data_IF_031048721567
#
_entry.id   IF_031048721567
#
_cell.length_a   1.000
_cell.length_b   1.000
_cell.length_c   1.000
_cell.angle_alpha   90.00
_cell.angle_beta   90.00
_cell.angle_gamma   90.00
#
_symmetry.space_group_name_H-M   'P 1'
#
loop_
_entity.id
_entity.type
_entity.pdbx_description
1 polymer ?
#
# COMPACT_ATOMS: atom_id res chain seq x y z
N UNK A 1 -36.54 -31.37 69.47
CA UNK A 1 -35.87 -30.78 69.06
C UNK A 1 -35.69 -30.30 67.50
N UNK A 2 -36.14 -28.77 67.33
CA UNK A 2 -36.56 -28.76 65.89
C UNK A 2 -34.81 -27.58 65.44
N UNK A 3 -33.81 -28.30 64.57
CA UNK A 3 -33.11 -27.43 63.81
C UNK A 3 -33.71 -26.70 62.86
N UNK A 4 -33.37 -25.18 62.86
CA UNK A 4 -33.94 -24.19 61.96
C UNK A 4 -32.40 -24.07 60.98
N UNK A 5 -32.41 -24.35 59.84
CA UNK A 5 -31.81 -23.77 58.61
C UNK A 5 -31.54 -22.70 58.27
N UNK A 6 -30.78 -21.45 58.78
CA UNK A 6 -30.84 -20.19 58.08
C UNK A 6 -30.34 -20.21 56.70
N UNK A 7 -31.17 -19.90 55.95
CA UNK A 7 -30.71 -19.69 54.57
C UNK A 7 -30.27 -18.56 53.91
N UNK A 8 -28.98 -18.17 53.83
CA UNK A 8 -28.42 -16.39 53.92
C UNK A 8 -28.52 -16.22 52.38
N UNK A 9 -28.47 -15.40 52.29
CA UNK A 9 -29.11 -14.95 50.43
C UNK A 9 -27.50 -14.23 50.60
N UNK A 10 -26.95 -14.84 49.34
CA UNK A 10 -25.41 -14.40 48.65
C UNK A 10 -26.24 -13.41 47.47
N UNK A 11 -25.75 -12.13 47.78
CA UNK A 11 -25.56 -11.28 46.86
C UNK A 11 -24.41 -11.19 45.96
N UNK A 12 -24.63 -11.61 44.84
CA UNK A 12 -23.47 -11.65 43.58
C UNK A 12 -23.42 -10.22 43.56
N UNK A 13 -22.62 -9.60 44.13
CA UNK A 13 -22.02 -7.59 43.59
C UNK A 13 -21.23 -8.45 42.20
N UNK A 14 -22.00 -8.32 40.78
CA UNK A 14 -21.71 -7.81 40.14
C UNK A 14 -20.38 -6.90 39.95
N UNK A 15 -18.70 -7.58 40.12
CA UNK A 15 -17.86 -6.17 39.77
C UNK A 15 -17.86 -6.15 38.17
N UNK A 16 -18.80 -5.04 37.80
CA UNK A 16 -18.06 -4.56 36.36
C UNK A 16 -17.28 -3.49 36.70
N UNK A 17 -15.51 -3.79 36.53
CA UNK A 17 -14.85 -2.98 36.66
C UNK A 17 -15.10 -1.73 35.61
N UNK A 18 -15.83 -0.94 36.11
CA UNK A 18 -15.62 0.74 35.84
C UNK A 18 -14.38 1.24 35.85
N UNK A 19 -12.96 0.66 35.17
CA UNK A 19 -11.70 1.49 34.98
C UNK A 19 -11.94 2.82 34.76
N UNK A 20 -12.68 4.18 35.79
CA UNK A 20 -12.82 5.39 35.44
C UNK A 20 -11.81 6.38 34.79
N UNK A 21 -11.35 5.75 33.43
CA UNK A 21 -10.60 6.72 32.71
C UNK A 21 -11.07 6.76 30.90
N UNK A 22 -10.80 7.45 31.00
CA UNK A 22 -11.42 7.70 29.27
C UNK A 22 -11.37 6.36 28.44
N UNK A 23 -12.02 6.43 27.58
CA UNK A 23 -12.42 5.40 26.36
C UNK A 23 -11.30 5.04 26.06
N UNK A 24 -10.77 3.94 25.92
CA UNK A 24 -9.82 3.00 24.73
C UNK A 24 -10.15 2.96 23.95
N UNK A 25 -9.81 3.38 22.38
CA UNK A 25 -9.87 3.05 21.08
C UNK A 25 -8.54 2.49 20.50
N UNK A 26 -9.08 1.56 19.94
CA UNK A 26 -8.18 0.40 19.52
C UNK A 26 -7.90 0.87 17.97
N UNK A 27 -6.68 0.95 17.81
CA UNK A 27 -6.15 1.22 16.57
C UNK A 27 -5.39 0.17 15.84
N UNK A 28 -6.50 -0.74 14.94
CA UNK A 28 -5.11 -1.84 14.37
C UNK A 28 -4.45 -1.41 12.99
N UNK A 29 -3.01 -1.75 13.46
CA UNK A 29 -2.19 -1.42 12.25
C UNK A 29 -1.27 -2.00 11.54
N UNK A 30 -1.14 -1.74 10.26
CA UNK A 30 0.47 -2.17 9.43
C UNK A 30 1.51 -2.09 10.43
N UNK A 31 1.74 -2.88 10.24
CA UNK A 31 3.80 -2.76 11.00
C UNK A 31 4.44 -1.39 10.35
N UNK A 32 5.20 -1.47 11.25
CA UNK A 32 6.20 0.24 10.58
C UNK A 32 7.17 0.25 12.20
N UNK A 33 8.12 0.90 11.80
CA UNK A 33 9.23 0.98 12.85
C UNK A 33 8.73 1.99 13.98
N UNK A 34 7.48 2.36 14.28
CA UNK A 34 7.11 2.92 16.05
C UNK A 34 6.07 4.32 15.63
N UNK A 35 6.29 4.82 14.21
CA UNK A 35 5.65 5.96 13.81
C UNK A 35 4.36 5.95 14.56
N UNK A 36 3.48 4.87 13.63
CA UNK A 36 1.97 4.63 14.27
C UNK A 36 1.65 5.16 15.74
N UNK A 37 2.55 4.34 16.60
CA UNK A 37 2.60 4.18 18.31
C UNK A 37 2.93 5.71 18.55
N UNK A 38 3.59 6.33 17.98
CA UNK A 38 4.03 7.81 18.24
C UNK A 38 2.82 8.84 17.87
N UNK A 39 2.26 8.65 17.14
CA UNK A 39 1.21 9.55 16.35
C UNK A 39 0.15 8.86 17.74
N UNK A 40 -0.29 7.71 18.03
CA UNK A 40 -1.70 7.31 18.77
C UNK A 40 -1.19 8.01 20.58
N UNK A 41 0.13 7.79 20.90
CA UNK A 41 0.48 8.97 22.14
C UNK A 41 0.09 10.15 22.20
N UNK A 42 0.48 10.93 21.26
CA UNK A 42 0.14 12.07 20.60
C UNK A 42 -1.02 12.74 20.82
N UNK A 43 -2.04 12.17 20.11
CA UNK A 43 -3.33 12.09 19.52
C UNK A 43 -4.12 11.98 20.91
N UNK A 44 -3.37 10.95 21.88
CA UNK A 44 -3.92 10.51 22.71
C UNK A 44 -3.99 11.73 23.78
N UNK A 45 -2.36 12.66 23.91
CA UNK A 45 -2.24 13.26 25.02
C UNK A 45 -3.34 14.85 24.57
N UNK A 46 -2.96 15.12 23.06
CA UNK A 46 -4.00 16.23 22.49
C UNK A 46 -5.51 16.16 22.99
N UNK A 47 -6.07 15.52 22.38
CA UNK A 47 -7.65 14.74 23.31
C UNK A 47 -8.11 15.36 24.14
N UNK A 48 -6.75 15.74 25.29
CA UNK A 48 -7.08 16.30 26.75
C UNK A 48 -8.20 15.57 27.29
N UNK A 49 -7.91 14.30 27.26
CA UNK A 49 -8.05 13.12 28.02
C UNK A 49 -10.07 12.96 27.72
N UNK A 50 -10.30 12.92 26.83
CA UNK A 50 -11.58 12.34 26.06
C UNK A 50 -11.45 11.12 25.21
N UNK A 51 -10.32 10.64 24.82
CA UNK A 51 -10.08 9.29 24.60
C UNK A 51 -8.92 8.73 25.17
N UNK A 52 -8.32 7.39 24.54
CA UNK A 52 -6.92 6.97 24.20
C UNK A 52 -6.60 6.15 23.07
N UNK A 53 -5.66 5.94 22.89
CA UNK A 53 -5.80 4.95 21.22
C UNK A 53 -4.38 4.41 21.55
N UNK A 54 -4.71 2.65 21.43
CA UNK A 54 -3.68 1.77 21.67
C UNK A 54 -3.72 1.37 20.39
N UNK A 55 -2.59 1.01 19.78
CA UNK A 55 -1.90 0.26 18.77
C UNK A 55 -1.84 -1.14 18.57
N UNK A 56 -2.90 -1.93 17.91
CA UNK A 56 -2.47 -3.44 17.82
C UNK A 56 -2.11 -3.36 16.64
N UNK A 57 -0.50 -4.34 16.34
CA UNK A 57 -0.31 -4.56 15.14
C UNK A 57 -0.66 -5.60 14.30
N UNK A 58 -0.83 -5.49 13.12
CA UNK A 58 -1.41 -6.81 12.37
C UNK A 58 -0.03 -7.37 11.44
N UNK A 59 -0.10 -8.46 10.70
CA UNK A 59 0.79 -9.36 10.31
C UNK A 59 1.74 -8.41 8.96
N UNK A 60 2.27 -9.09 8.44
CA UNK A 60 3.10 -8.14 7.72
C UNK A 60 2.82 -7.85 6.09
N UNK A 61 2.04 -9.52 5.45
CA UNK A 61 1.42 -8.60 4.17
C UNK A 61 -0.31 -8.65 4.72
N UNK A 62 -0.41 -7.84 3.57
CA UNK A 62 -1.58 -7.01 3.31
C UNK A 62 -2.90 -7.98 3.63
N UNK A 63 -2.80 -9.16 2.67
CA UNK A 63 -3.57 -10.30 2.72
C UNK A 63 -3.92 -11.04 4.05
N UNK A 64 -2.78 -11.38 5.10
CA UNK A 64 -2.86 -11.46 6.05
C UNK A 64 -3.81 -10.42 6.86
N UNK A 65 -3.37 -9.25 7.20
CA UNK A 65 -3.91 -8.17 7.71
C UNK A 65 -5.33 -8.40 7.42
N UNK A 66 -5.81 -8.34 6.00
CA UNK A 66 -7.18 -8.21 5.69
C UNK A 66 -7.94 -9.59 6.22
N UNK A 67 -7.20 -10.63 6.18
CA UNK A 67 -7.90 -11.99 6.62
C UNK A 67 -8.13 -11.81 8.56
N UNK A 68 -7.31 -11.19 9.04
CA UNK A 68 -7.48 -11.10 9.99
C UNK A 68 -8.57 -10.28 10.91
N UNK A 69 -8.78 -8.77 9.98
CA UNK A 69 -9.72 -7.98 10.37
C UNK A 69 -11.02 -8.69 10.07
N UNK A 70 -11.16 -8.98 8.67
CA UNK A 70 -12.50 -9.30 8.15
C UNK A 70 -13.28 -10.61 9.21
N UNK A 71 -12.45 -11.41 9.73
CA UNK A 71 -12.39 -12.49 10.44
C UNK A 71 -13.13 -11.77 12.02
N UNK A 72 -12.62 -10.64 12.37
CA UNK A 72 -12.96 -10.15 13.58
C UNK A 72 -14.27 -9.05 13.52
N UNK A 73 -14.47 -8.51 12.43
CA UNK A 73 -15.58 -7.73 12.14
C UNK A 73 -16.98 -8.83 11.20
N UNK A 74 -16.41 -9.75 10.90
CA UNK A 74 -17.50 -10.60 10.73
C UNK A 74 -18.28 -11.57 11.43
N UNK A 75 -17.68 -11.28 12.87
CA UNK A 75 -17.89 -11.57 14.30
C UNK A 75 -18.80 -10.61 15.00
N UNK A 76 -18.85 -9.31 14.77
CA UNK A 76 -19.14 -8.16 15.36
C UNK A 76 -18.58 -7.62 16.44
N UNK A 77 -17.17 -7.68 16.16
CA UNK A 77 -16.39 -7.41 17.07
C UNK A 77 -16.00 -5.99 17.13
N UNK A 78 -16.78 -5.21 18.24
CA UNK A 78 -16.87 -3.80 18.39
C UNK A 78 -15.47 -3.24 19.35
N UNK A 79 -14.28 -4.27 19.09
CA UNK A 79 -12.80 -3.55 20.04
C UNK A 79 -12.09 -3.06 18.77
N UNK A 80 -12.39 -2.61 17.50
CA UNK A 80 -11.92 -2.83 16.22
C UNK A 80 -12.37 -1.13 15.77
N UNK A 81 -11.93 -0.35 16.67
CA UNK A 81 -12.39 1.37 16.73
C UNK A 81 -11.77 1.48 15.27
N UNK A 82 -10.49 1.96 14.75
CA UNK A 82 -9.62 2.13 14.00
C UNK A 82 -8.56 1.10 13.14
N UNK A 83 -8.80 1.16 12.11
CA UNK A 83 -8.18 -0.29 11.13
C UNK A 83 -7.33 0.98 10.28
N UNK A 84 -6.02 0.38 9.84
CA UNK A 84 -5.04 0.66 8.36
C UNK A 84 -5.46 -0.29 7.44
N UNK A 85 -6.19 0.21 6.00
CA UNK A 85 -6.58 -0.62 5.41
C UNK A 85 -5.54 -0.16 4.08
N UNK A 86 -5.38 -1.09 3.15
CA UNK A 86 -4.29 -1.06 2.09
C UNK A 86 -5.54 -0.79 1.01
N UNK A 87 -5.36 0.59 0.40
CA UNK A 87 -6.36 1.21 -0.93
C UNK A 87 -7.46 0.29 -1.71
N UNK A 88 -6.87 -0.80 -1.87
CA UNK A 88 -7.82 -2.04 -2.70
C UNK A 88 -8.87 -2.50 -2.03
N UNK A 89 -8.68 -2.78 -0.72
CA UNK A 89 -9.34 -3.42 0.24
C UNK A 89 -10.49 -2.93 0.79
N UNK A 90 -10.65 -1.27 0.18
CA UNK A 90 -11.44 -0.42 1.36
C UNK A 90 -13.30 -0.78 0.49
N UNK A 91 -12.97 -1.31 -0.75
CA UNK A 91 -14.54 -1.37 -1.17
C UNK A 91 -14.92 -2.54 -0.47
N UNK A 92 -14.08 -3.60 -0.60
CA UNK A 92 -14.27 -4.84 0.00
C UNK A 92 -15.34 -4.69 1.58
N UNK A 93 -14.43 -4.13 1.97
CA UNK A 93 -15.18 -3.67 3.63
C UNK A 93 -16.52 -3.04 3.74
N UNK A 94 -16.23 -2.29 3.07
CA UNK A 94 -17.19 -1.14 2.84
C UNK A 94 -18.32 -1.64 2.49
N UNK A 95 -18.40 -2.52 0.95
CA UNK A 95 -19.44 -3.20 0.35
C UNK A 95 -19.89 -4.60 1.30
N UNK A 96 -19.11 -4.99 2.16
CA UNK A 96 -19.49 -5.88 3.86
C UNK A 96 -20.10 -5.25 4.53
N UNK A 97 -20.43 -3.67 4.46
CA UNK A 97 -20.77 -2.71 5.94
C UNK A 97 -20.08 -3.30 7.07
N UNK A 98 -18.61 -3.36 7.16
CA UNK A 98 -17.58 -3.19 8.03
C UNK A 98 -16.96 -1.78 8.19
N UNK A 99 -17.26 -1.08 7.78
CA UNK A 99 -17.10 0.62 7.89
C UNK A 99 -17.79 1.48 8.08
N UNK A 100 -17.91 2.36 9.15
CA UNK A 100 -18.97 3.34 9.62
C UNK A 100 -18.62 4.57 8.43
N UNK A 101 -19.39 5.39 7.53
CA UNK A 101 -19.04 6.34 6.51
C UNK A 101 -19.28 7.35 7.40
N UNK A 102 -18.61 8.46 7.02
CA UNK A 102 -18.68 9.88 7.28
C UNK A 102 -19.56 10.76 6.71
N UNK A 103 -20.66 11.51 7.26
CA UNK A 103 -21.89 11.78 6.29
C UNK A 103 -21.91 12.89 6.88
N UNK A 104 -21.80 13.39 8.10
CA UNK A 104 -21.53 15.19 7.93
C UNK A 104 -20.83 15.54 7.32
N UNK A 105 -21.27 16.78 6.60
CA UNK A 105 -20.33 17.30 5.17
C UNK A 105 -19.44 18.29 5.98
N UNK A 106 -19.59 19.10 6.83
CA UNK A 106 -18.53 19.38 7.76
C UNK A 106 -17.19 18.99 8.04
N UNK A 107 -17.41 17.25 8.66
CA UNK A 107 -16.03 16.34 8.67
C UNK A 107 -15.36 15.74 7.16
N UNK A 108 -16.58 15.45 6.29
CA UNK A 108 -16.21 15.58 4.87
C UNK A 108 -15.06 16.18 4.32
N UNK A 109 -15.23 17.35 4.41
CA UNK A 109 -14.83 18.65 3.84
C UNK A 109 -12.98 18.85 4.41
N UNK A 110 -13.32 18.42 6.11
CA UNK A 110 -12.10 18.58 6.64
C UNK A 110 -11.35 17.37 6.52
N UNK A 111 -11.77 16.65 6.37
CA UNK A 111 -10.77 15.14 6.55
C UNK A 111 -10.31 14.93 4.92
N UNK A 112 -10.76 15.66 4.09
CA UNK A 112 -10.61 15.71 2.28
C UNK A 112 -9.60 16.78 2.17
N UNK A 113 -9.92 17.70 2.89
CA UNK A 113 -9.01 18.91 2.27
C UNK A 113 -7.50 19.04 1.91
N UNK A 114 -7.10 19.69 0.92
CA UNK A 114 -5.88 19.04 0.73
C UNK A 114 -5.10 17.70 0.65
N UNK A 115 -6.12 16.63 0.66
CA UNK A 115 -5.69 15.18 0.35
C UNK A 115 -5.28 15.41 -1.14
N UNK A 116 -4.05 14.18 -1.54
CA UNK A 116 -3.74 13.92 -2.79
C UNK A 116 -5.11 13.22 -3.83
N UNK A 117 -5.12 13.30 -4.68
CA UNK A 117 -6.67 13.12 -5.45
C UNK A 117 -5.95 11.62 -5.98
N UNK A 118 -5.03 10.43 -6.18
CA UNK A 118 -5.31 9.31 -6.60
C UNK A 118 -5.24 8.65 -4.93
N UNK A 119 -5.42 8.84 -4.04
CA UNK A 119 -5.54 8.26 -2.22
C UNK A 119 -7.12 8.39 -2.03
N UNK A 120 -7.28 10.23 -2.38
CA UNK A 120 -8.86 10.13 -2.24
C UNK A 120 -10.06 9.07 -2.93
N UNK A 121 -9.31 8.88 -4.35
CA UNK A 121 -10.32 8.20 -5.09
C UNK A 121 -10.69 6.66 -4.27
N UNK A 122 -9.65 6.39 -3.49
CA UNK A 122 -9.67 4.59 -3.06
C UNK A 122 -10.24 4.92 -1.82
N UNK A 123 -10.67 6.18 -1.08
CA UNK A 123 -11.61 6.52 -0.18
C UNK A 123 -13.20 6.53 -0.18
N UNK A 124 -13.08 6.31 -1.10
CA UNK A 124 -14.91 6.40 -1.60
C UNK A 124 -15.26 5.04 -1.39
N UNK A 125 -16.41 4.69 -1.45
CA UNK A 125 -17.52 3.59 -1.74
C UNK A 125 -18.88 4.52 -1.60
N UNK A 126 -19.61 3.72 -2.80
CA UNK A 126 -20.85 4.22 -3.49
C UNK A 126 -21.29 5.67 -3.16
N UNK A 127 -20.26 6.63 -3.43
CA UNK A 127 -19.92 8.19 -3.44
C UNK A 127 -20.56 8.28 -1.90
N UNK A 128 -20.32 7.73 -0.67
CA UNK A 128 -20.16 7.62 0.61
C UNK A 128 -18.32 7.84 1.11
N UNK A 129 -17.84 8.52 1.90
CA UNK A 129 -16.77 8.71 2.37
C UNK A 129 -16.18 7.46 3.51
N UNK A 130 -15.94 6.35 3.26
CA UNK A 130 -15.91 5.40 3.67
C UNK A 130 -14.41 5.13 4.81
N UNK A 131 -13.47 5.87 4.22
CA UNK A 131 -11.87 6.11 4.96
C UNK A 131 -11.89 7.05 4.51
N UNK A 132 -10.40 7.66 5.27
CA UNK A 132 -9.87 8.54 5.27
C UNK A 132 -8.29 8.26 4.86
N UNK A 133 -7.55 8.73 3.47
CA UNK A 133 -6.09 8.43 2.99
C UNK A 133 -5.31 9.03 5.00
N UNK A 134 -4.67 7.89 5.44
CA UNK A 134 -3.56 8.74 6.50
C UNK A 134 -2.13 8.42 5.86
N UNK A 135 -1.59 7.70 4.68
CA UNK A 135 -0.60 8.09 4.31
C UNK A 135 -0.53 7.51 2.56
N UNK A 136 -0.07 8.09 1.35
CA UNK A 136 0.20 7.58 0.53
C UNK A 136 1.12 7.22 -0.21
N UNK A 137 1.40 6.40 -0.78
CA UNK A 137 2.89 5.93 -1.39
C UNK A 137 2.35 5.30 -3.04
N UNK A 138 3.74 5.69 -3.74
CA UNK A 138 3.81 5.42 -4.74
C UNK A 138 5.52 4.69 -5.07
N UNK A 139 5.83 3.79 -5.98
CA UNK A 139 7.21 3.92 -6.39
C UNK A 139 8.12 4.67 -7.59
N UNK A 140 9.30 4.92 -7.31
CA UNK A 140 10.24 5.51 -7.91
C UNK A 140 10.81 4.36 -8.94
N UNK A 141 11.78 4.80 -9.93
CA UNK A 141 12.45 4.84 -10.03
C UNK A 141 14.00 5.16 -9.49
N UNK A 142 14.74 4.16 -8.56
CA UNK A 142 15.71 3.75 -8.15
C UNK A 142 17.13 3.55 -8.96
N UNK A 143 18.14 4.08 -9.38
CA UNK A 143 19.26 4.41 -9.99
C UNK A 143 20.67 4.17 -9.72
N UNK A 144 21.32 3.78 -9.77
CA UNK A 144 22.98 3.65 -9.39
C UNK A 144 23.62 4.73 -10.65
N UNK A 145 23.76 5.93 -10.34
CA UNK A 145 24.41 6.86 -11.13
C UNK A 145 25.48 6.60 -11.82
N UNK A 146 26.31 6.20 -11.18
CA UNK A 146 27.67 5.50 -11.68
C UNK A 146 27.26 4.44 -12.95
N UNK A 147 26.17 3.66 -12.85
CA UNK A 147 25.61 2.45 -14.18
C UNK A 147 24.94 3.19 -14.88
N UNK A 148 23.98 4.28 -14.85
CA UNK A 148 23.37 4.97 -16.10
C UNK A 148 24.58 6.09 -16.67
N UNK A 149 25.78 6.35 -16.10
CA UNK A 149 26.64 7.13 -16.71
C UNK A 149 27.34 6.42 -17.79
N UNK A 150 27.78 4.96 -17.37
CA UNK A 150 28.62 4.09 -17.99
C UNK A 150 27.51 3.44 -19.63
N UNK A 151 26.39 2.71 -19.07
CA UNK A 151 25.78 2.73 -19.83
C UNK A 151 25.22 4.11 -20.76
N UNK A 152 25.37 4.84 -20.75
CA UNK A 152 25.36 6.32 -21.39
C UNK A 152 23.49 6.64 -21.73
N UNK A 153 22.71 6.38 -20.59
CA UNK A 153 20.91 6.99 -20.38
C UNK A 153 21.01 7.46 -19.43
N UNK A 154 19.81 8.41 -19.44
CA UNK A 154 19.42 9.25 -19.09
C UNK A 154 17.91 8.64 -18.11
N UNK A 155 17.95 7.84 -17.09
CA UNK A 155 16.79 7.56 -16.24
C UNK A 155 15.81 8.95 -16.16
N UNK A 156 16.63 9.91 -16.41
CA UNK A 156 15.57 11.27 -15.71
C UNK A 156 14.97 11.82 -16.93
N UNK A 157 15.28 11.01 -17.79
CA UNK A 157 14.38 11.16 -19.38
C UNK A 157 12.73 11.23 -19.42
N UNK A 158 11.85 12.44 -19.91
CA UNK A 158 10.58 11.65 -19.82
C UNK A 158 10.36 10.54 -20.63
N UNK A 159 10.91 10.39 -21.64
CA UNK A 159 10.31 8.89 -22.09
C UNK A 159 11.57 7.71 -21.33
N UNK A 160 12.11 7.63 -21.01
CA UNK A 160 12.67 6.62 -20.24
C UNK A 160 12.04 5.32 -20.39
N UNK A 161 12.52 4.27 -20.97
CA UNK A 161 11.48 2.57 -20.78
C UNK A 161 12.01 1.67 -19.80
N UNK A 162 11.36 0.52 -19.65
CA UNK A 162 11.32 -0.42 -19.25
C UNK A 162 12.37 -1.11 -19.81
N UNK A 163 12.73 -1.08 -21.31
CA UNK A 163 13.00 -1.66 -22.21
C UNK A 163 14.67 -0.97 -22.40
N UNK A 164 14.52 0.45 -22.21
CA UNK A 164 16.44 0.74 -22.10
C UNK A 164 16.98 0.67 -20.53
N UNK A 165 16.03 0.65 -19.78
CA UNK A 165 16.41 -0.14 -18.37
C UNK A 165 16.96 -1.33 -18.70
N UNK A 166 16.47 -2.26 -18.69
CA UNK A 166 16.95 -3.56 -18.90
C UNK A 166 18.00 -4.00 -20.37
N UNK A 167 18.20 -3.13 -20.92
CA UNK A 167 19.59 -2.77 -22.26
C UNK A 167 20.88 -2.62 -21.19
N UNK A 168 20.43 -1.18 -20.57
CA UNK A 168 21.33 -0.54 -19.68
C UNK A 168 22.13 -1.31 -18.81
N UNK A 169 21.01 -2.40 -18.05
CA UNK A 169 21.37 -3.43 -17.05
C UNK A 169 22.66 -4.45 -17.54
N UNK A 170 22.09 -4.73 -18.71
CA UNK A 170 22.55 -6.09 -19.25
C UNK A 170 23.72 -5.72 -20.10
N UNK A 171 24.15 -4.57 -20.62
CA UNK A 171 25.29 -4.17 -20.92
C UNK A 171 26.14 -3.66 -20.06
N UNK A 172 26.13 -3.23 -18.61
CA UNK A 172 26.97 -3.07 -17.44
C UNK A 172 27.15 -4.74 -16.97
N UNK A 173 26.40 -5.73 -16.90
CA UNK A 173 26.18 -6.83 -16.78
C UNK A 173 25.93 -6.60 -14.81
N UNK A 174 24.66 -5.90 -14.85
CA UNK A 174 24.15 -5.94 -13.69
C UNK A 174 22.84 -5.74 -13.53
N UNK A 175 22.03 -6.00 -12.65
CA UNK A 175 21.03 -6.51 -12.00
C UNK A 175 19.90 -5.46 -11.79
N UNK A 176 18.29 -5.69 -11.82
CA UNK A 176 17.09 -5.04 -12.00
C UNK A 176 16.56 -5.56 -10.11
N UNK A 177 16.46 -4.63 -9.63
CA UNK A 177 15.52 -4.90 -8.43
C UNK A 177 13.88 -5.00 -8.68
N UNK A 178 13.36 -6.04 -8.54
CA UNK A 178 11.57 -5.59 -8.92
C UNK A 178 11.46 -6.87 -7.73
N UNK A 179 9.90 -6.62 -7.19
CA UNK A 179 9.33 -7.89 -6.33
C UNK A 179 8.51 -8.65 -7.44
N UNK A 180 9.49 -9.93 -7.58
CA UNK A 180 9.13 -11.34 -8.03
C UNK A 180 8.04 -12.22 -7.63
N UNK A 181 8.25 -12.10 -6.49
CA UNK A 181 7.25 -13.15 -5.49
C UNK A 181 5.92 -13.13 -5.57
N UNK A 182 5.52 -14.79 -5.51
CA UNK A 182 3.66 -14.55 -5.29
C UNK A 182 3.52 -14.09 -4.16
N UNK A 183 2.97 -12.76 -4.11
CA UNK A 183 1.85 -12.16 -3.04
C UNK A 183 1.40 -10.53 -3.62
N UNK A 184 1.12 -9.88 -3.00
CA UNK A 184 0.32 -8.72 -3.66
C UNK A 184 1.45 -7.78 -4.12
N UNK A 185 2.62 -7.82 -3.71
CA UNK A 185 3.62 -6.68 -4.51
C UNK A 185 3.57 -7.04 -5.64
N UNK A 186 3.44 -8.70 -5.97
CA UNK A 186 3.79 -8.92 -7.46
C UNK A 186 2.41 -8.38 -8.37
N UNK A 187 0.89 -8.15 -7.83
CA UNK A 187 0.10 -7.75 -8.38
C UNK A 187 0.09 -6.33 -8.26
N UNK A 188 0.84 -5.54 -8.05
CA UNK A 188 1.11 -4.15 -7.77
C UNK A 188 1.96 -4.08 -9.19
N UNK A 189 3.02 -4.09 -9.69
CA UNK A 189 3.98 -4.49 -10.34
C UNK A 189 3.18 -4.84 -11.67
N UNK A 190 2.53 -5.88 -11.65
CA UNK A 190 1.43 -5.95 -12.96
C UNK A 190 0.54 -5.24 -12.85
N UNK A 191 -0.28 -4.78 -12.35
CA UNK A 191 -0.83 -3.18 -12.08
C UNK A 191 -0.84 -2.38 -13.29
N UNK A 192 0.84 -2.17 -12.55
CA UNK A 192 1.29 -0.58 -12.66
C UNK A 192 2.35 -0.86 -14.25
N UNK A 193 2.27 -1.75 -14.63
CA UNK A 193 2.74 -2.27 -16.34
C UNK A 193 1.53 -1.96 -17.13
N UNK A 194 0.30 -2.67 -16.82
CA UNK A 194 -0.69 -2.26 -17.41
C UNK A 194 -1.17 -1.29 -18.01
N UNK A 195 -1.33 -0.29 -16.67
CA UNK A 195 -1.71 0.92 -16.71
C UNK A 195 -0.85 1.62 -17.26
N UNK A 196 0.57 1.24 -17.25
CA UNK A 196 1.45 2.67 -17.75
C UNK A 196 1.17 2.11 -19.38
N UNK A 197 0.89 0.72 -20.02
CA UNK A 197 0.35 0.61 -21.30
C UNK A 197 -0.49 1.10 -21.57
N UNK A 198 -1.22 2.24 -20.75
CA UNK A 198 -2.63 2.33 -21.04
C UNK A 198 -4.25 1.79 -21.06
N UNK A 199 -3.63 0.72 -20.21
CA UNK A 199 -4.72 -0.48 -19.93
C UNK A 199 -5.45 -0.52 -18.33
N UNK A 200 -5.99 -1.57 -18.08
CA UNK A 200 -6.33 -1.98 -16.64
C UNK A 200 -6.86 -3.35 -16.78
N UNK A 201 -6.98 -3.98 -15.42
CA UNK A 201 -7.15 -5.42 -15.32
C UNK A 201 -8.76 -5.53 -15.71
N UNK A 202 -9.80 -4.74 -15.17
CA UNK A 202 -11.00 -5.03 -15.24
C UNK A 202 -11.88 -3.76 -15.62
N UNK A 203 -12.53 -4.09 -16.15
CA UNK A 203 -13.89 -3.03 -16.84
C UNK A 203 -14.93 -3.15 -15.59
N UNK A 204 -15.73 -2.09 -15.55
CA UNK A 204 -17.15 -2.06 -14.51
C UNK A 204 -16.50 -2.47 -13.22
N UNK A 205 -15.91 -2.50 -12.44
CA UNK A 205 -15.15 -2.91 -11.00
C UNK A 205 -16.13 -3.06 -10.21
N UNK A 206 -17.02 -1.50 -10.48
CA UNK A 206 -18.04 -1.50 -9.32
C UNK A 206 -19.02 -2.77 -9.44
N UNK A 207 -18.99 -3.62 -10.43
CA UNK A 207 -20.16 -4.79 -10.75
C UNK A 207 -19.67 -5.72 -10.34
N UNK A 208 -18.60 -5.82 -9.14
CA UNK A 208 -18.04 -7.05 -8.77
C UNK A 208 -17.82 -7.86 -9.38
N UNK A 209 -18.65 -9.34 -8.80
CA UNK A 209 -18.75 -10.59 -9.88
C UNK A 209 -19.13 -10.23 -11.17
N UNK A 210 -19.82 -9.51 -11.52
CA UNK A 210 -20.21 -9.16 -13.05
C UNK A 210 -18.86 -8.46 -13.78
N UNK A 211 -17.78 -7.63 -13.22
CA UNK A 211 -16.75 -7.46 -14.08
C UNK A 211 -16.08 -8.16 -15.03
N UNK A 212 -15.72 -6.99 -15.64
CA UNK A 212 -15.30 -7.16 -17.18
C UNK A 212 -13.53 -7.72 -17.18
N UNK A 213 -13.30 -8.63 -17.15
CA UNK A 213 -11.55 -9.03 -17.14
C UNK A 213 -11.10 -8.58 -18.73
N UNK A 214 -10.11 -7.48 -18.53
CA UNK A 214 -9.17 -6.65 -19.90
C UNK A 214 -7.96 -6.77 -19.65
N UNK A 215 -7.28 -8.01 -19.01
CA UNK A 215 -6.29 -8.08 -19.12
C UNK A 215 -5.75 -8.59 -20.96
N UNK A 216 -6.59 -9.34 -21.77
CA UNK A 216 -6.16 -9.70 -22.99
C UNK A 216 -6.67 -8.75 -23.48
N UNK A 217 -5.38 -7.66 -23.73
CA UNK A 217 -5.55 -6.38 -24.13
C UNK A 217 -3.70 -6.12 -24.83
N UNK A 218 -4.12 -4.94 -25.44
CA UNK A 218 -2.35 -4.51 -26.15
C UNK A 218 -1.47 -4.15 -24.98
N UNK A 219 -2.55 -3.67 -24.17
CA UNK A 219 -1.72 -3.38 -22.60
C UNK A 219 -1.17 -3.99 -21.81
N UNK A 220 -1.96 -5.27 -21.90
CA UNK A 220 -1.44 -6.82 -21.17
C UNK A 220 -0.43 -7.76 -21.69
N UNK A 221 -0.23 -7.17 -22.74
CA UNK A 221 0.74 -7.83 -23.76
C UNK A 221 1.84 -7.18 -23.84
N UNK A 222 1.39 -5.91 -23.73
CA UNK A 222 3.39 -5.39 -23.59
C UNK A 222 3.72 -4.71 -22.29
N UNK A 223 2.89 -5.34 -21.17
CA UNK A 223 3.25 -6.19 -19.89
C UNK A 223 3.80 -7.24 -19.39
N UNK A 224 3.35 -7.84 -20.20
CA UNK A 224 3.52 -9.51 -20.61
C UNK A 224 5.17 -9.29 -21.14
N UNK A 225 5.37 -8.49 -22.11
CA UNK A 225 6.73 -8.74 -22.58
C UNK A 225 7.57 -8.26 -21.80
N UNK A 226 7.21 -6.69 -21.21
CA UNK A 226 8.35 -6.41 -19.38
C UNK A 226 8.54 -7.38 -18.54
N UNK A 227 7.82 -8.00 -18.20
CA UNK A 227 8.15 -9.01 -16.85
C UNK A 227 8.71 -10.02 -17.63
N UNK A 228 8.22 -10.98 -18.93
CA UNK A 228 9.00 -11.99 -19.13
C UNK A 228 9.98 -11.56 -19.51
N UNK A 229 10.35 -10.78 -20.28
CA UNK A 229 11.81 -10.17 -20.97
C UNK A 229 12.72 -9.86 -20.03
N UNK A 230 12.27 -9.32 -18.95
CA UNK A 230 13.14 -9.02 -17.39
C UNK A 230 13.33 -10.62 -17.21
N UNK A 231 12.97 -11.04 -16.95
CA UNK A 231 13.01 -12.45 -16.42
C UNK A 231 13.76 -13.76 -16.94
N UNK A 232 13.80 -13.44 -18.16
CA UNK A 232 14.84 -14.30 -19.24
C UNK A 232 16.24 -13.31 -19.45
N UNK A 233 16.11 -11.78 -19.32
CA UNK A 233 17.22 -11.19 -19.64
C UNK A 233 18.32 -11.45 -18.86
N UNK A 234 19.82 -11.31 -19.30
CA UNK A 234 21.22 -11.46 -17.88
C UNK A 234 20.35 -10.72 -17.07
N UNK A 235 19.87 -9.45 -17.13
CA UNK A 235 19.77 -8.46 -15.81
C UNK A 235 18.57 -9.29 -14.62
N UNK A 236 18.25 -9.88 -14.77
CA UNK A 236 17.13 -10.74 -14.02
C UNK A 236 17.90 -11.22 -12.71
N UNK A 237 17.26 -10.83 -11.83
CA UNK A 237 18.31 -11.07 -10.32
C UNK A 237 17.73 -13.18 -10.38
N UNK A 238 19.00 -13.64 -9.59
CA UNK A 238 18.75 -15.16 -9.23
C UNK A 238 17.76 -15.65 -8.33
N UNK A 239 17.10 -14.84 -7.64
CA UNK A 239 15.95 -14.78 -6.83
C UNK A 239 14.56 -14.24 -7.55
N UNK A 240 14.40 -13.34 -8.42
CA UNK A 240 13.55 -13.19 -8.93
C UNK A 240 11.69 -13.15 -8.84
N UNK A 241 12.11 -15.09 -8.46
CA UNK A 241 10.39 -15.62 -7.99
C UNK A 241 10.40 -15.58 -6.67
N UNK A 242 11.41 -15.10 -5.93
CA UNK A 242 10.96 -15.37 -4.54
C UNK A 242 11.66 -13.62 -3.27
N UNK A 243 11.89 -12.94 -4.70
CA UNK A 243 12.34 -11.29 -4.18
C UNK A 243 11.24 -10.54 -3.91
N UNK A 244 10.93 -10.33 -2.54
CA UNK A 244 10.15 -8.56 -2.40
C UNK A 244 10.94 -7.56 -2.09
N UNK A 245 10.27 -6.77 -1.71
CA UNK A 245 10.82 -5.20 -1.22
C UNK A 245 12.41 -4.63 -1.09
N UNK A 246 12.61 -6.07 -0.05
CA UNK A 246 14.19 -5.96 0.82
C UNK A 246 14.75 -6.87 -0.16
N UNK A 247 14.44 -7.77 -0.35
CA UNK A 247 15.54 -8.45 -1.23
C UNK A 247 15.65 -7.47 -2.92
N UNK A 248 14.70 -6.92 -3.14
CA UNK A 248 14.69 -5.57 -4.31
C UNK A 248 16.31 -5.18 -3.95
N UNK A 249 15.91 -4.08 -2.71
CA UNK A 249 16.55 -3.10 -1.94
C UNK A 249 17.84 -3.95 -1.50
N UNK A 250 18.32 -4.84 -1.15
CA UNK A 250 19.28 -5.38 -0.60
C UNK A 250 20.19 -5.62 -1.87
N UNK A 251 19.73 -6.17 -2.89
CA UNK A 251 20.42 -6.46 -4.53
C UNK A 251 20.56 -4.80 -4.90
N UNK A 252 19.51 -3.87 -4.93
CA UNK A 252 20.30 -2.92 -5.42
C UNK A 252 21.52 -2.47 -4.52
N UNK A 253 21.55 -2.34 -3.30
CA UNK A 253 22.84 -1.86 -2.51
C UNK A 253 23.95 -2.63 -3.10
N UNK A 254 23.97 -3.74 -3.75
CA UNK A 254 25.06 -4.67 -3.78
C UNK A 254 25.92 -4.49 -5.04
N UNK A 255 26.92 -5.17 -5.04
CA UNK A 255 27.96 -4.47 -6.20
C UNK A 255 27.21 -5.13 -7.49
N UNK A 256 26.25 -5.80 -7.34
CA UNK A 256 25.72 -6.27 -8.58
C UNK A 256 24.21 -5.62 -8.96
N UNK A 257 23.77 -4.61 -8.14
CA UNK A 257 22.49 -3.45 -8.33
C UNK A 257 23.24 -2.90 -9.01
N UNK A 258 22.10 -2.28 -10.44
CA UNK A 258 21.80 -0.99 -10.68
C UNK A 258 20.38 -0.10 -11.06
N UNK A 259 19.78 -0.95 -11.22
CA UNK A 259 18.03 -0.39 -11.14
C UNK A 259 17.46 -0.81 -10.08
N UNK A 260 16.39 -0.50 -9.88
CA UNK A 260 15.35 -1.01 -8.73
C UNK A 260 13.86 -0.22 -9.03
N UNK A 261 12.54 -0.84 -9.02
CA UNK A 261 11.75 -0.31 -8.44
C UNK A 261 11.20 -0.35 -7.21
N UNK A 262 10.83 0.66 -6.53
CA UNK A 262 10.71 0.35 -5.19
C UNK A 262 10.15 1.77 -4.34
N UNK A 263 9.54 1.43 -3.12
CA UNK A 263 8.58 2.62 -2.29
C UNK A 263 9.81 3.52 -1.85
N UNK A 264 9.28 4.55 -1.61
CA UNK A 264 10.33 6.25 -1.16
C UNK A 264 11.24 5.61 0.34
N UNK A 265 10.22 4.34 1.13
CA UNK A 265 11.35 4.13 2.35
C UNK A 265 12.92 3.69 1.55
N UNK A 266 13.26 2.96 0.91
CA UNK A 266 14.51 2.86 0.88
C UNK A 266 15.28 3.96 0.99
N UNK A 267 15.39 4.82 0.65
CA UNK A 267 16.05 6.19 0.76
C UNK A 267 16.19 6.14 2.20
N UNK A 268 15.59 6.06 3.04
CA UNK A 268 15.36 6.54 4.80
C UNK A 268 16.61 4.93 5.04
N UNK A 269 15.98 3.96 4.41
CA UNK A 269 16.32 2.75 4.99
C UNK A 269 17.79 2.49 4.46
N UNK A 270 18.04 3.24 3.43
CA UNK A 270 20.05 3.26 2.96
C UNK A 270 20.66 4.20 3.82
N UNK A 271 20.04 5.44 4.05
CA UNK A 271 20.56 6.11 5.22
C UNK A 271 21.16 5.94 6.74
N UNK A 272 20.01 4.62 6.86
CA UNK A 272 20.40 4.61 8.30
C UNK A 272 21.05 3.03 8.11
N UNK A 273 21.07 2.61 7.30
CA UNK A 273 22.35 1.40 6.62
C UNK A 273 23.72 1.90 6.78
N UNK A 274 24.02 3.29 6.08
CA UNK A 274 25.31 3.37 6.31
C UNK A 274 25.63 4.44 7.68
N UNK A 275 24.67 4.88 8.33
CA UNK A 275 24.53 4.95 9.44
C UNK A 275 24.98 3.50 10.73
N UNK A 276 24.46 2.68 10.38
CA UNK A 276 24.94 1.32 10.82
C UNK A 276 25.80 0.16 10.76
N UNK A 277 26.30 0.73 9.71
CA UNK A 277 27.72 0.38 8.77
C UNK A 277 27.14 -0.60 7.91
N UNK A 278 25.99 -0.96 7.55
CA UNK A 278 25.43 -2.15 6.52
C UNK A 278 25.25 -1.72 4.88
N UNK A 279 25.63 -0.53 4.81
CA UNK A 279 25.82 -0.07 3.59
C UNK A 279 27.26 0.85 3.55
N UNK A 280 27.86 0.91 2.20
CA UNK A 280 28.82 1.88 2.21
C UNK A 280 28.22 3.04 1.71
N UNK A 281 29.29 4.27 2.33
CA UNK A 281 28.97 6.07 2.08
C UNK A 281 28.65 5.71 0.36
N UNK A 282 29.87 5.54 -0.34
CA UNK A 282 29.63 5.47 -1.72
C UNK A 282 28.69 5.07 -2.64
N UNK A 283 27.95 3.77 -1.87
CA UNK A 283 26.64 3.42 -2.32
C UNK A 283 25.71 4.68 -2.16
N UNK A 284 25.36 4.66 -1.16
CA UNK A 284 24.56 5.61 -1.05
C UNK A 284 24.44 7.13 -1.75
N UNK A 285 26.18 7.64 -2.17
CA UNK A 285 26.04 8.95 -2.53
C UNK A 285 26.08 8.45 -4.22
N UNK A 286 25.57 7.42 -4.48
CA UNK A 286 25.79 6.91 -6.13
C UNK A 286 24.25 6.51 -5.85
N UNK A 287 23.15 6.68 -5.59
CA UNK A 287 21.52 6.48 -5.05
C UNK A 287 20.98 7.74 -5.73
N UNK A 288 20.47 7.48 -6.78
CA UNK A 288 20.20 8.54 -7.91
C UNK A 288 18.31 7.85 -7.62
N UNK A 289 17.06 9.12 -8.38
CA UNK A 289 15.84 8.20 -8.41
C UNK A 289 14.95 9.12 -9.86
N UNK A 290 14.03 8.49 -10.24
CA UNK A 290 13.11 9.21 -11.88
C UNK A 290 12.11 8.92 -11.32
N UNK A 291 11.51 9.27 -12.07
CA UNK A 291 9.84 8.52 -12.32
C UNK A 291 9.87 7.06 -12.98
N UNK A 292 8.76 6.43 -12.52
CA UNK A 292 8.38 5.13 -12.70
C UNK A 292 8.88 4.89 -14.00
N UNK A 293 9.34 4.06 -14.80
CA UNK A 293 9.95 3.91 -16.05
C UNK A 293 8.64 3.72 -17.07
N UNK A 294 8.43 4.15 -18.20
CA UNK A 294 7.37 4.05 -19.18
C UNK A 294 7.25 2.40 -19.65
N UNK A 295 6.07 1.67 -19.81
CA UNK A 295 5.74 0.76 -20.69
C UNK A 295 6.07 1.04 -22.18
N UNK A 296 5.91 1.74 -22.53
CA UNK A 296 5.89 2.44 -23.91
C UNK A 296 6.13 3.52 -23.93
N UNK A 297 7.30 4.53 -24.32
CA UNK A 297 7.62 6.04 -24.83
C UNK A 297 6.77 7.09 -25.25
N UNK A 298 5.26 6.57 -25.63
CA UNK A 298 4.36 7.46 -25.99
C UNK A 298 3.18 7.30 -25.10
N UNK A 299 3.10 6.48 -24.19
CA UNK A 299 2.23 6.35 -23.11
C UNK A 299 2.69 6.76 -21.95
N UNK A 300 1.98 7.58 -20.91
CA UNK A 300 2.20 7.76 -19.78
C UNK A 300 2.83 6.91 -18.74
N UNK A 301 3.91 7.15 -17.87
CA UNK A 301 4.09 6.45 -16.65
C UNK A 301 2.90 6.29 -15.85
N UNK A 302 2.33 5.31 -15.38
CA UNK A 302 1.23 5.07 -13.91
C UNK A 302 1.87 4.43 -13.38
N UNK A 303 2.65 4.60 -12.04
CA UNK A 303 3.54 4.32 -10.98
C UNK A 303 2.27 3.41 -10.56
N UNK A 304 2.83 2.35 -9.50
CA UNK A 304 1.23 1.63 -8.81
C UNK A 304 1.51 2.97 -7.21
N UNK A 305 -0.26 3.08 -7.04
CA UNK A 305 -0.47 3.74 -6.27
C UNK A 305 -0.79 2.76 -4.87
N UNK A 306 -0.10 2.86 -3.89
CA UNK A 306 -0.57 2.51 -2.71
C UNK A 306 -0.41 3.28 -1.19
N UNK A 307 -0.17 3.17 -0.35
CA UNK A 307 -0.47 3.80 1.03
C UNK A 307 -1.47 2.95 2.05
N UNK A 308 -2.15 3.56 3.13
CA UNK A 308 -2.71 3.23 4.01
C UNK A 308 -4.15 4.48 3.85
N UNK A 309 -5.05 3.76 3.89
CA UNK A 309 -6.12 4.11 4.15
C UNK A 309 -6.79 4.02 5.78
N UNK A 310 -7.37 5.28 6.95
CA UNK A 310 -7.67 4.95 7.51
C UNK A 310 -9.20 4.70 8.17
N UNK A 311 -9.66 3.71 8.47
CA UNK A 311 -11.23 3.55 8.49
C UNK A 311 -11.44 3.38 9.71
N UNK A 312 -12.72 3.88 10.43
CA UNK A 312 -13.27 3.59 11.02
C UNK A 312 -14.10 2.17 11.39
N UNK A 313 -14.31 1.39 12.59
CA UNK A 313 -15.28 0.09 12.16
C UNK A 313 -16.89 0.37 12.33
N UNK A 314 -17.34 -0.01 11.58
CA UNK A 314 -19.11 0.30 11.82
C UNK A 314 -19.58 -0.19 13.19
N UNK A 315 -19.27 -1.13 13.86
CA UNK A 315 -19.08 -1.91 15.47
C UNK A 315 -18.60 -1.30 16.18
N UNK A 316 -18.03 -0.30 16.50
CA UNK A 316 -17.36 0.61 17.69
C UNK A 316 -18.04 1.15 18.40
N UNK A 317 -18.06 0.86 19.75
CA UNK A 317 -19.10 1.43 20.87
C UNK A 317 -18.65 3.11 20.91
N UNK A 318 -17.79 3.77 19.91
CA UNK A 318 -16.93 4.98 20.27
C UNK A 318 -17.32 5.88 19.00
N UNK A 319 -18.01 5.81 18.17
CA UNK A 319 -18.07 6.70 16.64
C UNK A 319 -17.74 7.79 16.84
N UNK A 320 -17.85 9.07 17.45
CA UNK A 320 -17.81 10.02 17.45
C UNK A 320 -16.05 10.63 17.78
N UNK A 321 -15.81 9.70 19.16
CA UNK A 321 -14.23 9.48 19.41
C UNK A 321 -13.35 9.01 18.37
N UNK A 322 -13.48 7.86 17.95
CA UNK A 322 -12.96 7.29 16.34
C UNK A 322 -12.67 8.64 15.31
N UNK A 323 -13.87 9.02 14.89
CA UNK A 323 -13.65 10.27 14.06
C UNK A 323 -12.76 11.51 14.31
N UNK A 324 -13.06 11.69 15.92
CA UNK A 324 -11.70 12.63 16.28
C UNK A 324 -10.38 12.07 16.33
N UNK A 325 -10.31 11.23 16.74
CA UNK A 325 -8.65 10.48 16.50
C UNK A 325 -8.40 10.36 14.64
N UNK A 326 -9.55 9.75 14.14
CA UNK A 326 -8.59 9.67 12.77
C UNK A 326 -8.76 11.22 12.09
N UNK A 327 -9.20 12.25 12.43
CA UNK A 327 -8.92 14.04 11.93
C UNK A 327 -7.54 14.63 12.83
N UNK A 328 -6.96 13.69 14.12
CA UNK A 328 -5.86 14.10 14.65
C UNK A 328 -4.57 13.13 13.92
N UNK A 329 -4.99 11.95 13.47
CA UNK A 329 -4.03 11.30 13.12
C UNK A 329 -3.55 11.44 11.68
N UNK A 330 -4.73 11.79 10.78
CA UNK A 330 -4.39 12.36 9.49
C UNK A 330 -4.52 14.18 9.10
N UNK A 331 -3.89 14.80 10.61
CA UNK A 331 -4.03 16.19 10.02
C UNK A 331 -2.82 16.51 9.21
N UNK A 332 -2.45 17.43 8.69
CA UNK A 332 -1.00 17.73 7.86
C UNK A 332 -0.09 17.97 8.81
N UNK A 333 -0.04 18.35 10.23
CA UNK A 333 1.01 18.49 10.66
C UNK A 333 1.61 16.72 10.74
N UNK A 334 0.49 16.04 11.06
CA UNK A 334 1.12 14.46 11.76
C UNK A 334 1.75 13.71 10.68
N UNK A 335 0.60 14.20 9.15
CA UNK A 335 1.34 13.42 7.89
C UNK A 335 2.37 13.57 7.41
N UNK A 336 3.15 15.08 8.08
CA UNK A 336 4.73 15.46 7.50
C UNK A 336 5.23 14.49 9.08
N UNK A 337 5.14 14.78 9.88
CA UNK A 337 5.69 13.91 11.05
C UNK A 337 5.83 12.83 10.68
N UNK A 338 5.01 11.48 10.27
CA UNK A 338 5.01 10.16 10.36
C UNK A 338 5.62 10.15 9.12
N UNK A 339 5.95 11.16 8.13
CA UNK A 339 6.32 11.14 6.64
C UNK A 339 8.31 10.96 7.06
N UNK A 340 8.17 11.89 7.98
CA UNK A 340 9.83 12.29 8.62
C UNK A 340 10.58 10.90 9.19
N UNK A 341 9.42 10.64 10.15
CA UNK A 341 9.40 9.33 11.03
C UNK A 341 9.21 7.77 10.72
N UNK A 342 8.71 7.40 9.87
CA UNK A 342 8.02 6.13 9.19
C UNK A 342 8.82 5.70 7.92
N UNK A 343 9.40 6.90 7.16
CA UNK A 343 9.71 6.57 5.64
C UNK A 343 8.54 6.78 4.52
N UNK A 344 7.02 6.77 5.16
CA UNK A 344 5.89 6.74 4.34
C UNK A 344 5.53 7.98 3.65
N UNK A 345 5.26 8.48 2.45
CA UNK A 345 5.14 9.50 1.95
C UNK A 345 3.99 9.90 2.50
N UNK A 346 3.44 11.71 2.76
CA UNK A 346 2.00 12.09 3.29
C UNK A 346 0.72 11.73 2.03
N UNK A 347 -0.50 11.58 2.76
CA UNK A 347 -1.68 11.48 2.08
C UNK A 347 -2.22 13.19 1.81
N UNK A 348 -1.46 14.05 2.56
CA UNK A 348 -1.92 15.59 2.39
C UNK A 348 -0.77 16.30 1.96
N UNK A 349 -1.25 16.49 0.52
CA UNK A 349 -0.62 18.00 -0.25
C UNK A 349 0.69 18.98 0.67
N UNK A 350 0.04 19.51 1.37
CA UNK A 350 0.34 20.58 2.72
C UNK A 350 1.74 20.18 3.14
N UNK A 351 1.48 18.69 3.49
CA UNK A 351 2.92 18.23 4.66
C UNK A 351 4.50 18.10 3.83
N UNK A 352 4.53 18.41 2.03
CA UNK A 352 5.58 18.34 1.24
C UNK A 352 5.80 19.24 1.49
N UNK A 353 5.27 20.74 1.87
CA UNK A 353 6.00 22.13 2.40
C UNK A 353 6.93 22.03 3.04
N UNK A 354 6.95 21.41 4.49
CA UNK A 354 7.83 21.07 5.87
C UNK A 354 8.82 21.11 5.26
N UNK A 355 9.78 21.98 5.91
CA UNK A 355 11.06 21.56 5.58
C UNK A 355 11.58 20.62 5.96
N UNK A 356 11.34 19.67 7.01
CA UNK A 356 12.15 18.44 7.70
C UNK A 356 11.44 17.31 6.65
N UNK A 357 10.41 17.66 6.11
CA UNK A 357 10.17 16.76 5.19
C UNK A 357 11.21 16.71 3.81
N UNK A 358 11.54 18.15 3.28
CA UNK A 358 11.95 18.34 2.66
C UNK A 358 13.60 17.96 2.37
N UNK A 359 14.12 17.86 4.31
CA UNK A 359 15.39 17.71 4.06
C UNK A 359 15.23 16.01 3.80
N UNK A 360 14.33 15.50 4.38
CA UNK A 360 14.56 14.33 4.50
C UNK A 360 14.18 13.26 3.54
N UNK A 361 13.90 13.92 2.32
CA UNK A 361 13.25 13.50 1.34
C UNK A 361 13.53 14.29 0.30
N UNK A 362 14.82 14.73 -0.65
CA UNK A 362 15.05 15.47 -1.48
C UNK A 362 14.04 14.99 -2.77
N UNK A 363 13.65 14.06 -2.88
CA UNK A 363 12.28 13.72 -4.06
C UNK A 363 11.03 14.06 -3.59
N UNK A 364 10.75 14.91 -2.54
CA UNK A 364 9.81 14.96 -1.92
C UNK A 364 8.30 15.64 -3.32
N UNK A 365 9.05 16.54 -3.62
CA UNK A 365 8.01 17.18 -5.33
C UNK A 365 8.05 16.06 -6.49
N UNK A 366 8.69 15.09 -6.41
CA UNK A 366 8.69 13.72 -7.03
C UNK A 366 7.95 12.47 -6.87
N UNK A 367 8.03 12.91 -5.58
CA UNK A 367 7.14 11.78 -4.94
C UNK A 367 5.27 12.24 -4.98
N UNK A 368 5.47 13.57 -4.73
CA UNK A 368 4.12 14.23 -4.60
C UNK A 368 3.01 14.34 -6.11
N UNK A 369 3.98 14.53 -7.11
CA UNK A 369 3.77 14.36 -8.27
C UNK A 369 3.38 12.82 -8.96
N UNK A 370 4.13 11.90 -8.65
CA UNK A 370 4.26 10.56 -8.78
C UNK A 370 3.04 9.88 -8.46
N UNK A 371 2.69 10.43 -7.02
CA UNK A 371 1.29 10.20 -6.46
C UNK A 371 0.14 10.07 -7.07
N UNK A 372 -0.09 11.81 -7.67
CA UNK A 372 -0.92 12.22 -8.36
C UNK A 372 -1.24 11.11 -9.72
N UNK A 373 -0.07 11.14 -10.49
CA UNK A 373 -0.08 10.18 -11.77
C UNK A 373 0.18 8.82 -12.03
N UNK A 374 -0.16 8.31 -10.69
CA UNK A 374 -0.13 7.46 -9.91
C UNK A 374 -1.83 6.00 -10.28
N UNK A 375 -1.82 4.95 -10.98
CA UNK A 375 -2.59 4.08 -11.40
C UNK A 375 -2.92 3.03 -9.58
N UNK A 376 -4.57 3.41 -9.38
CA UNK A 376 -4.83 2.62 -8.47
C UNK A 376 -5.18 1.29 -8.90
N UNK A 377 -5.02 0.26 -7.76
CA UNK A 377 -5.40 -1.04 -8.38
C UNK A 377 -6.71 -1.51 -8.27
N UNK A 378 -7.79 -2.38 -9.12
CA UNK A 378 -9.36 -2.27 -9.16
C UNK A 378 -9.60 -2.08 -8.20
N UNK A 379 -10.51 -1.11 -7.45
CA UNK A 379 -11.68 -0.32 -6.24
C UNK A 379 -12.49 -1.63 -6.56
N UNK A 380 -12.85 -2.88 -6.56
CA UNK A 380 -13.89 -3.98 -6.33
C UNK A 380 -14.35 -4.56 -4.88
N UNK A 381 -15.21 -5.17 -4.64
CA UNK A 381 -15.40 -5.91 -3.56
C UNK A 381 -14.46 -7.52 -3.36
N UNK A 382 -14.20 -7.17 -4.80
CA UNK A 382 -13.84 -8.89 -5.33
C UNK A 382 -12.14 -8.83 -5.52
N UNK A 383 -11.98 -7.76 -5.13
CA UNK A 383 -10.54 -7.30 -5.28
C UNK A 383 -9.21 -8.21 -5.11
N UNK A 384 -9.58 -9.45 -3.85
CA UNK A 384 -9.40 -10.43 -3.71
C UNK A 384 -8.87 -11.20 -5.03
N UNK A 385 -10.09 -11.61 -5.25
CA UNK A 385 -10.05 -12.43 -6.29
C UNK A 385 -9.58 -12.08 -7.87
N UNK A 386 -9.57 -10.95 -7.72
CA UNK A 386 -8.64 -10.17 -9.06
C UNK A 386 -7.17 -10.42 -8.54
N UNK A 387 -6.75 -9.91 -7.88
CA UNK A 387 -5.02 -9.98 -7.47
C UNK A 387 -4.97 -11.63 -7.68
N UNK A 388 -5.71 -12.83 -6.67
CA UNK A 388 -5.10 -13.45 -6.86
C UNK A 388 -4.93 -14.05 -8.31
N UNK A 389 -5.89 -13.87 -8.99
CA UNK A 389 -6.19 -14.57 -10.39
C UNK A 389 -5.15 -14.07 -11.27
N UNK A 390 -4.50 -12.54 -11.11
CA UNK A 390 -3.32 -12.37 -11.28
C UNK A 390 -1.66 -12.90 -10.89
N UNK A 391 -1.86 -12.81 -9.55
CA UNK A 391 -0.79 -13.55 -9.05
C UNK A 391 -0.78 -15.30 -9.43
N UNK A 392 -1.63 -15.58 -9.38
CA UNK A 392 -1.39 -16.98 -10.26
C UNK A 392 -1.12 -17.41 -11.67
N UNK A 393 -1.44 -16.43 -12.34
CA UNK A 393 -1.36 -16.50 -14.12
C UNK A 393 0.13 -16.33 -13.94
N UNK A 394 0.67 -14.89 -13.56
CA UNK A 394 1.52 -14.60 -14.31
C UNK A 394 2.95 -14.70 -13.47
N UNK A 395 2.69 -15.94 -12.64
CA UNK A 395 3.92 -16.57 -11.53
C UNK A 395 4.24 -17.64 -11.85
N UNK A 396 5.56 -18.37 -12.29
CA UNK A 396 6.69 -17.37 -11.78
C UNK A 396 7.25 -16.10 -13.20
N UNK A 397 7.41 -15.38 -13.11
CA UNK A 397 7.85 -14.50 -14.26
C UNK A 397 8.33 -14.72 -15.63
N UNK A 398 9.05 -15.71 -15.49
CA UNK A 398 9.96 -16.65 -16.43
C UNK A 398 8.87 -17.69 -17.13
N UNK A 399 7.74 -17.56 -16.82
CA UNK A 399 6.37 -18.29 -17.85
C UNK A 399 5.75 -17.60 -18.15
N UNK A 400 5.99 -15.91 -18.23
CA UNK A 400 4.83 -15.02 -18.55
C UNK A 400 5.28 -14.78 -19.90
N UNK A 401 4.24 -14.79 -20.95
CA UNK A 401 4.49 -14.28 -22.56
C UNK A 401 3.20 -13.99 -23.38
N UNK A 402 3.02 -13.10 -23.59
CA UNK A 402 2.13 -12.27 -24.66
C UNK A 402 1.82 -13.16 -26.44
N UNK A 403 0.69 -13.68 -26.71
CA UNK A 403 -0.27 -13.10 -25.75
C UNK A 403 -1.08 -14.29 -24.26
N UNK A 404 -0.49 -15.01 -24.98
CA UNK A 404 -0.76 -16.27 -23.86
C UNK A 404 -1.31 -16.31 -21.71
N UNK A 405 -0.25 -15.37 -21.55
CA UNK A 405 -0.72 -15.27 -20.30
C UNK A 405 -1.75 -14.28 -19.62
N UNK A 406 -1.53 -12.97 -20.58
CA UNK A 406 -3.29 -11.89 -20.87
C UNK A 406 -4.11 -12.88 -20.85
N UNK A 407 -4.67 -13.66 -21.98
CA UNK A 407 -5.68 -14.60 -22.34
C UNK A 407 -5.96 -15.78 -21.11
N UNK A 408 -5.05 -16.34 -20.50
CA UNK A 408 -5.42 -17.17 -19.63
C UNK A 408 -5.74 -16.18 -18.03
N UNK A 409 -5.27 -15.46 -17.85
CA UNK A 409 -5.62 -14.68 -17.11
C UNK A 409 -6.51 -14.05 -17.26
N UNK A 410 -7.50 -13.50 -18.09
CA UNK A 410 -9.13 -13.36 -17.99
C UNK A 410 -9.61 -14.19 -18.05
N UNK A 411 -9.20 -15.74 -18.94
CA UNK A 411 -9.99 -16.96 -18.79
C UNK A 411 -10.17 -17.00 -17.41
N UNK A 412 -8.99 -17.45 -17.02
CA UNK A 412 -9.12 -17.70 -14.68
C UNK A 412 -9.99 -16.86 -14.71
N UNK A 413 -9.80 -15.94 -14.18
CA UNK A 413 -10.50 -14.44 -13.82
C UNK A 413 -11.94 -14.59 -13.90
N UNK A 414 -12.47 -14.50 -15.12
CA UNK A 414 -13.90 -14.28 -15.52
C UNK A 414 -14.22 -16.51 -14.57
N UNK A 415 -13.74 -17.01 -14.94
CA UNK A 415 -14.05 -18.95 -14.18
C UNK A 415 -14.16 -18.19 -12.44
N UNK A 416 -13.65 -16.79 -11.59
CA UNK A 416 -13.30 -16.59 -10.09
C UNK A 416 -14.25 -16.02 -10.23
N UNK A 417 -14.74 -15.27 -10.60
CA UNK A 417 -15.72 -14.42 -10.26
C UNK A 417 -17.07 -15.09 -10.42
N UNK A 418 -17.13 -15.53 -11.77
CA UNK A 418 -18.25 -16.28 -11.80
C UNK A 418 -18.99 -17.15 -10.70
N UNK A 419 -18.03 -17.44 -9.67
CA UNK A 419 -18.08 -18.90 -8.54
C UNK A 419 -17.53 -19.83 -9.50
N UNK A 420 -17.44 -20.40 -10.37
CA UNK A 420 -17.19 -21.87 -11.54
C UNK A 420 -15.98 -22.02 -11.04
N UNK A 421 -14.60 -21.61 -10.40
CA UNK A 421 -13.87 -21.68 -9.98
C UNK A 421 -13.05 -21.26 -8.44
N UNK A 422 -13.07 -22.36 -7.51
CA UNK A 422 -12.11 -21.59 -6.53
C UNK A 422 -10.75 -21.13 -6.47
N UNK A 423 -10.44 -20.24 -5.84
CA UNK A 423 -8.58 -19.81 -5.51
C UNK A 423 -7.59 -20.74 -5.36
#
# INVERSE_FOLDING_TARGET
MASAVLVAPIVLAGCGSDDGGPPLLTWYTNPDNGGQATLAAECTESSGGAYRIQTQVLPNDADSQREQLVRRLAAGDSSVDLMSLDPPFVAEFANAGYLLPVTDPADVDELTEGVLEGPLLTAYWDDELVATPFWANTQLLWYRQSVADAAGVDPTAEGFTWAEMIDAAEAEGKRIGVQGNRYEGYMVWVNALISSAGGQIIEDAELGAEATPTVASPAGDAAAEVVGGLARSSAAPSDLTTAGEEEARSLFQSDDGSFMVNWPYVYQAAREGVEGGAVDQDVFDDIAWARYPRVDADEASRPPLGGINLAIGDFTDHPDLALDAVKCITSVENNAQYMVEAGNPAARSGAYDDPEVREAFPMADLIRESINDAGPRPITPYYGDVSTSVQRTWHPASSVQAPGTPEDTDSYMSEVLAGERLL
#
